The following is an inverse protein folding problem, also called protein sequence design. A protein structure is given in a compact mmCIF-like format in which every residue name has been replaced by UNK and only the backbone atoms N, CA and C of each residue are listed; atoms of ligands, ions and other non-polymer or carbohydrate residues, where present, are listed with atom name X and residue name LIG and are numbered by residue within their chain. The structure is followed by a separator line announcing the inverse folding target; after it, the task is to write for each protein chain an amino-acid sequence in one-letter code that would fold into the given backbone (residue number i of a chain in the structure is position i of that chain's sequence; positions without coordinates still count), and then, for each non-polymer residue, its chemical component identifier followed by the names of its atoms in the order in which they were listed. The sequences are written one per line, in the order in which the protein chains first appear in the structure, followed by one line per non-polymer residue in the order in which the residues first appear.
data_IF_569387608006
#
_entry.id   IF_569387608006
#
_cell.length_a   1.000
_cell.length_b   1.000
_cell.length_c   1.000
_cell.angle_alpha   90.00
_cell.angle_beta   90.00
_cell.angle_gamma   90.00
#
_symmetry.space_group_name_H-M   'P 1'
#
loop_
_entity.id
_entity.type
_entity.pdbx_description
1 polymer ?
#
# COMPACT_ATOMS: atom_id res chain seq x y z
N UNK A 1 -5.40 8.29 -18.48
CA UNK A 1 -4.46 8.19 -17.52
C UNK A 1 -3.98 6.76 -16.97
N UNK A 2 -2.82 6.54 -17.33
CA UNK A 2 -2.75 4.61 -17.14
C UNK A 2 -3.01 4.19 -15.41
N UNK A 3 -3.57 3.25 -15.76
CA UNK A 3 -3.91 2.63 -14.73
C UNK A 3 -2.81 2.39 -13.51
N UNK A 4 -2.62 1.97 -12.15
CA UNK A 4 -1.70 1.96 -11.60
C UNK A 4 -1.38 0.79 -11.77
N UNK A 5 0.15 0.07 -11.43
CA UNK A 5 0.10 -0.86 -11.77
C UNK A 5 1.04 -1.76 -10.42
N UNK A 6 1.10 -2.82 -9.49
CA UNK A 6 1.74 -3.27 -8.88
C UNK A 6 1.85 -4.74 -9.19
N UNK A 7 2.76 -5.53 -8.65
CA UNK A 7 2.98 -6.95 -8.83
C UNK A 7 1.99 -7.49 -8.47
N UNK A 8 1.23 -8.74 -9.25
CA UNK A 8 0.54 -9.38 -8.73
C UNK A 8 0.17 -10.60 -7.88
N UNK A 9 1.54 -10.97 -7.34
CA UNK A 9 1.72 -11.34 -5.87
C UNK A 9 3.14 -11.12 -5.45
N UNK A 10 3.29 -11.65 -4.34
CA UNK A 10 4.55 -11.73 -3.79
C UNK A 10 4.55 -12.43 -2.27
N UNK A 11 5.68 -12.86 -2.30
CA UNK A 11 5.72 -14.14 -1.20
C UNK A 11 6.59 -13.43 0.01
N UNK A 12 6.47 -13.89 1.31
CA UNK A 12 7.21 -12.94 2.77
C UNK A 12 7.12 -14.44 3.82
N UNK A 13 8.13 -14.41 4.34
CA UNK A 13 7.96 -15.25 6.01
C UNK A 13 7.57 -14.38 7.21
N UNK A 14 6.84 -15.26 8.29
CA UNK A 14 7.11 -14.33 9.20
C UNK A 14 8.36 -13.64 9.53
N UNK A 15 8.23 -12.63 10.18
CA UNK A 15 9.24 -11.77 10.81
C UNK A 15 10.26 -11.08 9.19
N UNK A 16 10.07 -11.59 8.15
CA UNK A 16 10.36 -10.82 6.88
C UNK A 16 10.29 -9.31 6.71
N UNK A 17 11.12 -8.35 5.71
CA UNK A 17 10.39 -7.18 5.41
C UNK A 17 10.21 -7.36 3.65
N UNK A 18 8.39 -7.06 3.18
CA UNK A 18 8.05 -6.95 2.45
C UNK A 18 7.95 -5.35 1.71
N UNK A 19 8.20 -5.45 0.72
CA UNK A 19 7.91 -4.18 0.13
C UNK A 19 7.20 -4.01 -1.33
N UNK A 20 6.13 -3.53 -1.41
CA UNK A 20 5.58 -3.57 -2.34
C UNK A 20 5.32 -2.47 -3.17
N UNK A 21 5.82 -2.99 -4.39
CA UNK A 21 5.77 -0.99 -5.50
C UNK A 21 4.37 -0.72 -6.13
N UNK A 22 4.30 0.34 -6.38
CA UNK A 22 3.25 0.63 -7.36
C UNK A 22 3.45 1.97 -8.37
N UNK A 23 3.40 1.49 -9.20
CA UNK A 23 4.01 2.35 -10.39
C UNK A 23 2.85 3.14 -11.51
N UNK A 24 3.22 4.23 -11.94
CA UNK A 24 1.93 5.12 -12.60
C UNK A 24 1.03 5.94 -11.98
N UNK A 25 1.71 6.40 -10.56
CA UNK A 25 0.92 7.14 -9.96
C UNK A 25 1.48 8.61 -10.28
N UNK A 26 0.55 9.53 -10.54
CA UNK A 26 0.82 10.86 -10.85
C UNK A 26 1.48 11.36 -9.83
N UNK A 27 2.87 12.41 -10.81
CA UNK A 27 3.86 12.75 -9.80
C UNK A 27 3.56 13.99 -8.93
N UNK A 28 2.39 14.66 -9.17
CA UNK A 28 1.51 15.73 -8.26
C UNK A 28 0.72 15.32 -7.46
N UNK A 29 0.41 13.73 -7.54
CA UNK A 29 -0.74 12.79 -6.86
C UNK A 29 0.28 12.25 -5.44
N UNK A 30 -0.72 11.65 -4.44
CA UNK A 30 -0.13 10.67 -3.12
C UNK A 30 -0.85 9.20 -3.48
N UNK A 31 0.14 8.17 -3.11
CA UNK A 31 0.18 7.14 -2.82
C UNK A 31 -0.86 6.69 -1.63
N UNK A 32 -1.78 6.03 -1.98
CA UNK A 32 -3.02 5.35 -1.22
C UNK A 32 -2.65 3.80 -1.19
N UNK A 33 -2.54 3.58 -0.14
CA UNK A 33 -2.61 1.31 0.28
C UNK A 33 -3.64 1.03 0.87
N UNK A 34 -4.67 0.09 0.26
CA UNK A 34 -5.48 -0.42 1.24
C UNK A 34 -5.30 -2.06 1.24
N UNK A 35 -5.79 -2.79 1.76
CA UNK A 35 -5.25 -4.17 2.30
C UNK A 35 -7.07 -4.57 2.50
N UNK A 36 -7.25 -5.61 2.00
CA UNK A 36 -8.44 -6.65 1.75
C UNK A 36 -8.28 -7.88 1.97
N UNK A 37 -8.48 -8.47 3.46
CA UNK A 37 -8.03 -9.19 3.93
C UNK A 37 -9.18 -10.74 3.44
N UNK A 38 -10.35 -10.24 3.76
CA UNK A 38 -11.56 -11.08 2.85
C UNK A 38 -12.16 -10.65 1.53
N UNK A 39 -12.00 -11.65 0.50
CA UNK A 39 -12.64 -11.55 -0.29
C UNK A 39 -14.03 -10.93 -0.64
N UNK A 40 -14.66 -9.65 -1.06
CA UNK A 40 -15.46 -9.60 -0.98
C UNK A 40 -16.10 -8.32 0.74
N UNK A 41 -15.18 -7.96 1.28
CA UNK A 41 -15.33 -7.66 2.32
C UNK A 41 -14.72 -5.94 2.14
N UNK A 42 -15.03 -4.96 2.56
CA UNK A 42 -14.34 -3.78 1.93
C UNK A 42 -13.36 -3.53 2.53
N UNK A 43 -12.11 -3.02 1.88
CA UNK A 43 -10.80 -2.73 1.96
C UNK A 43 -10.87 -1.57 2.86
N UNK A 44 -9.01 -1.51 3.65
CA UNK A 44 -8.64 -0.99 5.17
C UNK A 44 -7.61 -0.39 4.79
N UNK A 45 -8.13 1.13 4.78
CA UNK A 45 -6.76 1.76 4.25
C UNK A 45 -5.71 1.73 5.29
N UNK A 46 -4.61 1.32 4.57
CA UNK A 46 -3.34 0.87 5.66
C UNK A 46 -2.24 2.32 5.62
N UNK A 47 -1.99 2.92 4.27
CA UNK A 47 -1.48 4.34 4.12
C UNK A 47 -2.42 5.48 3.44
N UNK A 48 -2.09 6.56 4.16
CA UNK A 48 -2.79 7.78 3.06
C UNK A 48 -1.66 8.95 2.80
N UNK A 49 -2.04 9.58 1.77
CA UNK A 49 -0.87 10.70 1.65
C UNK A 49 0.49 10.26 1.33
N UNK A 50 0.89 9.50 0.98
CA UNK A 50 2.01 8.61 0.54
C UNK A 50 2.76 7.98 1.42
N UNK A 51 2.81 8.71 3.01
CA UNK A 51 3.29 7.91 3.99
C UNK A 51 2.20 8.55 5.32
N UNK A 52 1.21 8.69 5.52
CA UNK A 52 0.58 8.98 6.75
C UNK A 52 -0.04 7.37 6.61
N UNK A 53 0.12 6.86 8.10
CA UNK A 53 -0.70 6.14 8.84
C UNK A 53 -1.41 5.84 9.48
N UNK A 54 -3.44 5.36 9.57
CA UNK A 54 -4.18 5.70 10.37
C UNK A 54 -3.47 5.17 12.00
N UNK A 55 -4.07 5.75 12.66
CA UNK A 55 -3.63 5.37 14.50
C UNK A 55 -4.08 3.60 14.71
N UNK A 56 -5.23 3.01 14.08
CA UNK A 56 -5.43 2.03 14.24
C UNK A 56 -4.25 0.96 13.25
N UNK A 57 -3.71 1.34 12.48
CA UNK A 57 -2.44 0.20 11.58
C UNK A 57 -1.49 0.16 12.22
N UNK A 58 -0.81 -0.99 12.22
CA UNK A 58 0.41 -1.46 13.24
C UNK A 58 1.49 -0.61 12.87
N UNK A 59 2.23 -0.04 13.19
CA UNK A 59 3.79 0.70 13.05
C UNK A 59 4.51 -0.18 12.51
N UNK A 60 4.54 -1.30 12.20
CA UNK A 60 5.03 -1.77 10.96
C UNK A 60 4.78 -1.86 9.35
N UNK A 61 4.08 -1.26 9.57
CA UNK A 61 3.29 -0.80 7.98
C UNK A 61 4.09 0.95 8.00
N UNK A 62 4.35 1.14 6.50
CA UNK A 62 5.15 2.36 6.31
C UNK A 62 5.10 2.55 4.51
N UNK A 63 5.00 4.12 4.48
CA UNK A 63 4.35 4.32 3.05
C UNK A 63 5.45 5.29 2.54
N UNK A 64 5.82 5.40 1.20
CA UNK A 64 6.83 6.95 0.60
C UNK A 64 6.02 6.73 -0.96
N UNK A 65 6.20 7.82 -1.25
CA UNK A 65 6.73 7.66 -2.45
C UNK A 65 7.68 8.57 -3.17
N UNK A 66 8.32 8.24 -4.42
CA UNK A 66 9.47 8.58 -5.29
C UNK A 66 9.07 8.57 -6.85
N UNK A 67 8.54 10.17 -7.15
CA UNK A 67 8.06 10.15 -8.98
C UNK A 67 7.00 9.80 -9.11
N UNK A 68 7.07 8.95 -9.77
CA UNK A 68 5.37 8.20 -10.33
C UNK A 68 5.14 7.07 -9.50
N UNK A 69 5.75 6.81 -8.68
CA UNK A 69 6.15 4.87 -8.00
C UNK A 69 5.83 5.17 -6.43
N UNK A 70 5.07 4.75 -5.95
CA UNK A 70 4.46 4.48 -4.43
C UNK A 70 5.11 3.25 -4.08
N UNK A 71 5.54 3.31 -2.32
CA UNK A 71 5.90 1.90 -1.92
C UNK A 71 5.26 1.65 -0.76
N UNK A 72 4.70 0.83 -0.78
CA UNK A 72 4.50 0.11 1.03
C UNK A 72 5.14 -0.94 1.28
N UNK A 73 5.68 -0.35 2.60
CA UNK A 73 6.98 -1.05 3.13
C UNK A 73 6.07 -1.99 4.56
N UNK A 74 6.20 -3.06 4.48
CA UNK A 74 5.69 -4.18 5.84
C UNK A 74 7.14 -4.83 6.40
N UNK A 75 7.32 -4.02 7.67
CA UNK A 75 8.61 -4.76 8.60
C UNK A 75 7.95 -5.81 9.12
N UNK A 76 8.30 -6.78 9.93
CA UNK A 76 8.14 -7.88 10.79
C UNK A 76 7.08 -8.14 10.24
N UNK A 77 6.51 -9.03 9.07
CA UNK A 77 5.35 -9.55 8.29
C UNK A 77 5.14 -10.26 9.46
N UNK A 78 3.57 -10.57 9.65
CA UNK A 78 2.67 -11.35 10.36
C UNK A 78 1.38 -12.14 9.55
N UNK A 79 1.23 -13.50 10.25
CA UNK A 79 0.34 -14.14 9.16
C UNK A 79 -0.94 -13.67 8.92
N UNK A 80 -1.34 -12.57 9.81
CA UNK A 80 -2.61 -11.79 9.44
C UNK A 80 -1.79 -10.92 8.84
N UNK A 81 -1.26 -10.66 7.77
CA UNK A 81 -0.66 -9.58 6.41
C UNK A 81 -0.85 -10.19 5.35
N UNK A 82 -1.13 -11.55 5.46
CA UNK A 82 -1.69 -12.19 4.32
C UNK A 82 -3.04 -11.54 3.90
N UNK A 83 -2.60 -10.83 2.38
CA UNK A 83 -4.20 -9.90 1.95
C UNK A 83 -3.91 -9.46 0.74
N UNK A 84 -5.26 -8.97 -0.21
CA UNK A 84 -4.79 -8.69 -1.50
C UNK A 84 -4.56 -6.81 -0.64
N UNK A 85 -3.80 -6.48 -1.39
CA UNK A 85 -3.50 -5.39 -1.72
C UNK A 85 -3.64 -4.25 -2.68
N UNK A 86 -4.06 -3.40 -2.79
CA UNK A 86 -4.44 -1.92 -3.72
C UNK A 86 -3.67 -0.90 -3.28
N UNK A 87 -3.02 -0.53 -4.28
CA UNK A 87 -2.47 0.83 -4.78
C UNK A 87 -3.79 1.96 -5.24
N UNK A 88 -3.62 3.08 -4.67
CA UNK A 88 -4.28 4.32 -5.91
C UNK A 88 -3.68 5.38 -6.02
N UNK A 89 -3.98 6.22 -6.97
CA UNK A 89 -3.56 7.63 -6.84
C UNK A 89 -4.44 8.57 -5.92
N UNK A 90 -4.32 8.67 -4.82
CA UNK A 90 -5.44 9.78 -4.34
C UNK A 90 -4.61 11.47 -4.97
N UNK A 91 -5.75 12.09 -5.56
CA UNK A 91 -5.54 13.62 -6.20
C UNK A 91 -6.19 14.61 -5.05
N UNK A 92 -5.16 15.35 -5.15
CA UNK A 92 -6.03 16.46 -4.10
C UNK A 92 -6.73 17.29 -4.76
N UNK A 93 -7.65 16.86 -5.38
CA UNK A 93 -8.75 17.54 -5.87
C UNK A 93 -10.20 18.00 -5.08
N UNK A 94 -10.22 18.46 -4.20
CA UNK A 94 -11.82 18.49 -3.55
C UNK A 94 -12.54 18.59 -4.27
#
# INVERSE_FOLDING_TARGET
QAAPSQPSSLSAKVGDTVRITCSGISSWGYAGWHQQKVPGSAPVTVIYNSNSRPSDIPSRFSGSKSGSTGTLTITGVQAEDEAVYFCGSIDSSS
#
